data_IF_783261128279
#
_entry.id   IF_783261128279
#
_cell.length_a   1.000
_cell.length_b   1.000
_cell.length_c   1.000
_cell.angle_alpha   90.00
_cell.angle_beta   90.00
_cell.angle_gamma   90.00
#
_symmetry.space_group_name_H-M   'P 1'
#
loop_
_entity.id
_entity.type
_entity.pdbx_description
1 polymer ?
#
# COMPACT_ATOMS: atom_id res chain seq x y z
N UNK A 1 12.38 -21.59 29.85
CA UNK A 1 12.94 -21.38 28.22
C UNK A 1 11.42 -20.95 27.71
N UNK A 2 11.49 -20.04 27.05
CA UNK A 2 9.68 -19.50 26.16
C UNK A 2 10.55 -20.17 24.65
N UNK A 3 9.95 -20.99 24.04
CA UNK A 3 10.17 -21.17 22.98
C UNK A 3 8.95 -21.11 22.06
N UNK A 4 8.16 -19.82 22.23
CA UNK A 4 7.19 -19.48 21.48
C UNK A 4 7.48 -19.30 20.06
N UNK A 5 7.01 -20.19 19.22
CA UNK A 5 6.82 -19.42 17.60
C UNK A 5 5.51 -18.78 17.54
N UNK A 6 5.59 -17.92 17.43
CA UNK A 6 4.71 -16.62 17.36
C UNK A 6 3.99 -16.97 15.39
N UNK A 7 2.88 -17.46 16.12
CA UNK A 7 2.14 -17.99 14.85
C UNK A 7 2.29 -16.87 14.30
N UNK A 8 2.75 -16.21 12.71
CA UNK A 8 2.65 -15.29 11.89
C UNK A 8 0.91 -15.27 10.88
N UNK A 9 0.45 -14.53 11.38
CA UNK A 9 -0.47 -13.97 10.99
C UNK A 9 -1.21 -13.81 9.65
N UNK A 10 -1.33 -14.86 9.09
CA UNK A 10 -1.46 -14.71 7.41
C UNK A 10 -2.42 -13.35 7.28
N UNK A 11 -1.88 -12.52 6.45
CA UNK A 11 -2.18 -11.31 5.75
C UNK A 11 -2.27 -11.52 4.61
N UNK A 12 -1.79 -12.08 3.62
CA UNK A 12 -2.18 -12.41 2.22
C UNK A 12 -3.60 -12.61 2.07
N UNK A 13 -3.98 -11.66 0.93
CA UNK A 13 -5.49 -12.48 0.21
C UNK A 13 -4.97 -13.16 -1.38
N UNK A 14 -6.01 -13.55 -2.05
CA UNK A 14 -5.68 -14.02 -3.31
C UNK A 14 -5.92 -12.94 -3.91
N UNK A 15 -5.43 -12.55 -5.20
CA UNK A 15 -5.98 -11.71 -6.82
C UNK A 15 -7.21 -11.51 -6.63
N UNK A 16 -7.95 -12.80 -6.25
CA UNK A 16 -9.06 -12.63 -6.88
C UNK A 16 -9.61 -11.91 -6.20
N UNK A 17 -9.36 -11.48 -4.26
CA UNK A 17 -9.97 -10.57 -3.84
C UNK A 17 -9.34 -9.56 -3.75
N UNK A 18 -8.60 -8.85 -4.46
CA UNK A 18 -7.68 -7.95 -4.68
C UNK A 18 -8.64 -7.28 -5.76
N UNK A 19 -9.18 -8.47 -6.56
CA UNK A 19 -9.95 -7.79 -7.97
C UNK A 19 -11.26 -6.97 -7.17
N UNK A 20 -11.97 -7.86 -5.99
CA UNK A 20 -13.28 -7.62 -5.86
C UNK A 20 -13.48 -6.76 -4.94
N UNK A 21 -11.88 -6.04 -4.25
CA UNK A 21 -11.39 -4.86 -3.64
C UNK A 21 -12.16 -3.57 -4.71
N UNK A 22 -11.19 -3.94 -5.85
CA UNK A 22 -10.81 -2.83 -6.70
C UNK A 22 -12.08 -2.60 -7.35
N UNK A 23 -13.39 -3.35 -7.54
CA UNK A 23 -14.65 -3.11 -8.35
C UNK A 23 -15.95 -3.09 -7.83
N UNK A 24 -15.30 -2.67 -6.00
CA UNK A 24 -16.25 -2.15 -5.29
C UNK A 24 -16.45 -0.53 -5.51
N UNK A 25 -18.58 -0.38 -5.87
CA UNK A 25 -19.10 0.40 -5.87
C UNK A 25 -19.03 1.14 -4.36
N UNK A 26 -18.25 2.55 -4.21
CA UNK A 26 -18.12 3.01 -3.05
C UNK A 26 -18.59 4.39 -3.05
N UNK A 27 -19.07 5.11 -4.56
CA UNK A 27 -19.67 6.44 -5.03
C UNK A 27 -20.42 6.89 -3.68
N UNK A 28 -21.16 5.97 -3.35
CA UNK A 28 -21.95 6.70 -1.95
C UNK A 28 -21.49 6.74 -0.56
N UNK A 29 -20.32 6.36 -0.68
CA UNK A 29 -19.50 6.65 0.97
C UNK A 29 -17.88 6.85 0.65
N UNK A 30 -17.41 8.23 0.10
CA UNK A 30 -16.08 8.61 -0.36
C UNK A 30 -15.50 8.32 0.56
N UNK A 31 -15.28 8.66 1.88
CA UNK A 31 -14.45 7.90 3.26
C UNK A 31 -14.16 6.46 2.51
N UNK A 32 -14.83 5.52 2.41
CA UNK A 32 -14.58 3.93 1.78
C UNK A 32 -13.29 3.83 0.41
N UNK A 33 -14.46 4.65 -0.15
CA UNK A 33 -13.72 4.75 -1.68
C UNK A 33 -12.12 5.64 -1.23
N UNK A 34 -12.21 6.46 -0.43
CA UNK A 34 -10.80 7.27 0.01
C UNK A 34 -9.82 6.15 0.50
N UNK A 35 -10.14 5.56 1.66
CA UNK A 35 -9.51 4.05 1.44
C UNK A 35 -9.55 2.58 1.03
N UNK A 36 -10.32 2.53 -0.10
CA UNK A 36 -10.21 1.61 -1.52
C UNK A 36 -9.14 2.13 -1.89
N UNK A 37 -9.00 3.65 -2.61
CA UNK A 37 -8.30 3.88 -3.88
C UNK A 37 -7.08 3.64 -2.87
N UNK A 38 -6.56 3.84 -1.06
CA UNK A 38 -5.11 3.96 -0.86
C UNK A 38 -4.45 2.73 -0.94
N UNK A 39 -5.61 1.42 -0.60
CA UNK A 39 -5.49 0.21 -0.89
C UNK A 39 -4.78 -0.16 -1.91
N UNK A 40 -5.32 0.34 -3.06
CA UNK A 40 -5.17 -0.20 -4.38
C UNK A 40 -4.13 0.44 -4.75
N UNK A 41 -3.78 2.00 -4.84
CA UNK A 41 -2.64 2.38 -5.05
C UNK A 41 -1.52 1.56 -4.46
N UNK A 42 -1.34 1.78 -3.20
CA UNK A 42 -0.46 0.23 -2.50
C UNK A 42 0.19 -0.74 -3.37
N UNK A 43 -0.81 -1.38 -3.28
CA UNK A 43 -0.62 -2.76 -4.57
C UNK A 43 -0.25 -2.26 -5.71
N UNK A 44 -0.98 -1.49 -6.41
CA UNK A 44 -0.08 -1.32 -7.72
C UNK A 44 1.21 -0.97 -7.72
N UNK A 45 1.93 -0.24 -6.80
CA UNK A 45 3.10 0.58 -6.31
C UNK A 45 3.92 -0.61 -5.25
N UNK A 46 3.47 -2.19 -5.97
CA UNK A 46 4.71 -3.12 -5.58
C UNK A 46 4.11 -3.33 -3.55
N UNK A 47 2.93 -3.26 -2.92
CA UNK A 47 3.02 -2.65 -1.88
C UNK A 47 3.66 -1.48 -0.73
N UNK A 48 3.28 -0.41 -1.49
CA UNK A 48 4.35 0.30 -1.11
C UNK A 48 3.53 0.77 0.55
N UNK A 49 4.64 1.27 1.30
CA UNK A 49 3.92 1.45 2.89
C UNK A 49 3.61 2.95 2.79
N UNK A 50 2.08 2.77 3.65
CA UNK A 50 1.57 4.15 3.80
C UNK A 50 2.21 5.20 4.09
N UNK A 51 3.43 5.25 5.18
CA UNK A 51 4.27 6.07 5.10
C UNK A 51 4.98 6.64 4.24
N UNK A 52 5.42 5.98 3.10
CA UNK A 52 5.89 5.90 1.20
C UNK A 52 5.08 7.06 1.05
N UNK A 53 3.78 6.52 0.77
CA UNK A 53 2.72 6.95 0.06
C UNK A 53 2.46 8.53 0.31
N UNK A 54 2.74 8.24 1.77
CA UNK A 54 2.01 9.88 2.13
C UNK A 54 3.21 10.87 1.93
N UNK A 55 4.42 11.05 1.96
CA UNK A 55 5.54 11.13 1.90
C UNK A 55 5.66 11.65 0.38
N UNK A 56 5.41 10.68 -0.68
CA UNK A 56 5.34 10.73 -2.61
C UNK A 56 4.95 12.41 -3.01
N UNK A 57 5.99 12.70 -3.71
CA UNK A 57 6.18 14.55 -4.32
C UNK A 57 5.53 14.04 -5.64
N UNK A 58 5.09 14.98 -6.31
CA UNK A 58 4.57 15.07 -7.56
C UNK A 58 5.84 15.08 -8.54
N UNK A 59 7.12 15.61 -8.12
CA UNK A 59 8.38 15.67 -8.48
C UNK A 59 8.82 14.78 -8.61
N UNK A 60 8.34 13.38 -7.79
CA UNK A 60 9.11 12.12 -8.07
C UNK A 60 8.60 11.35 -9.00
N UNK A 61 7.52 11.72 -9.63
CA UNK A 61 7.01 11.14 -11.22
C UNK A 61 7.28 11.33 -12.17
N UNK A 62 8.69 11.37 -12.63
CA UNK A 62 8.84 11.85 -14.31
C UNK A 62 9.20 11.19 -15.45
N UNK A 63 8.54 11.40 -16.99
CA UNK A 63 8.69 10.30 -17.51
C UNK A 63 8.52 9.14 -17.33
N UNK A 64 6.99 8.82 -16.77
CA UNK A 64 6.76 7.76 -16.93
C UNK A 64 7.23 6.74 -15.84
N UNK A 65 7.84 7.46 -14.80
CA UNK A 65 9.03 6.63 -13.72
C UNK A 65 9.03 7.36 -12.55
N UNK A 66 8.06 6.55 -11.30
CA UNK A 66 7.78 6.92 -9.69
C UNK A 66 9.26 6.80 -9.22
N UNK A 67 10.14 7.50 -8.77
CA UNK A 67 11.51 6.99 -8.07
C UNK A 67 11.44 7.76 -6.45
N UNK A 68 10.93 7.03 -5.58
CA UNK A 68 11.53 6.99 -4.21
C UNK A 68 12.38 6.42 -3.33
N UNK A 69 12.91 6.80 -2.68
CA UNK A 69 13.34 6.82 -1.22
C UNK A 69 12.32 5.61 -0.12
N UNK A 70 12.35 4.67 0.39
CA UNK A 70 11.77 4.08 0.96
C UNK A 70 12.27 4.07 2.77
N UNK A 71 11.43 5.22 3.24
CA UNK A 71 11.54 5.64 4.54
C UNK A 71 12.16 4.66 5.78
N UNK A 72 11.91 3.75 5.38
CA UNK A 72 12.18 2.38 6.41
C UNK A 72 13.95 1.95 6.32
N UNK A 73 14.19 2.04 4.98
CA UNK A 73 15.05 1.29 4.69
C UNK A 73 16.28 1.99 3.93
N UNK A 74 15.87 3.14 3.50
CA UNK A 74 16.30 4.30 2.43
C UNK A 74 16.59 4.03 1.17
N UNK A 75 16.05 2.96 0.97
CA UNK A 75 16.51 1.98 -0.13
C UNK A 75 15.82 2.82 -1.56
N UNK A 76 16.36 3.32 -2.41
CA UNK A 76 15.50 3.83 -4.04
C UNK A 76 14.95 3.08 -4.66
N UNK A 77 13.85 3.18 -4.82
CA UNK A 77 13.31 2.27 -6.00
C UNK A 77 12.44 2.81 -7.21
N UNK A 78 12.17 2.14 -8.14
CA UNK A 78 11.87 2.86 -9.08
C UNK A 78 10.51 2.42 -9.70
N UNK A 79 9.50 2.74 -9.89
CA UNK A 79 8.03 1.87 -10.30
C UNK A 79 7.87 2.90 -11.64
N UNK A 80 7.68 1.68 -12.36
CA UNK A 80 6.81 2.03 -13.91
C UNK A 80 5.53 2.92 -13.31
N UNK A 81 4.61 3.48 -13.99
CA UNK A 81 3.52 4.85 -13.69
C UNK A 81 2.80 3.71 -14.56
N UNK A 82 1.72 3.55 -14.76
CA UNK A 82 0.46 2.59 -15.14
C UNK A 82 -0.87 3.40 -14.73
N UNK A 83 -1.85 3.49 -16.02
CA UNK A 83 -2.97 4.16 -15.80
C UNK A 83 -3.76 4.14 -14.61
N UNK A 84 -3.76 2.64 -13.93
CA UNK A 84 -4.37 2.57 -12.55
C UNK A 84 -4.10 3.75 -11.99
N UNK A 85 -3.01 3.90 -11.63
CA UNK A 85 -1.81 4.92 -10.50
C UNK A 85 -2.73 5.83 -10.12
N UNK A 86 -2.35 6.38 -12.08
CA UNK A 86 -2.42 7.84 -12.54
C UNK A 86 -4.11 7.85 -12.46
N UNK A 87 -4.99 7.46 -12.31
CA UNK A 87 -6.94 7.24 -12.52
C UNK A 87 -7.30 7.51 -10.86
N UNK A 88 -6.36 6.78 -10.28
CA UNK A 88 -6.56 7.18 -8.58
C UNK A 88 -5.47 8.55 -8.14
N UNK A 89 -4.94 8.92 -8.81
CA UNK A 89 -4.44 10.98 -8.41
C UNK A 89 -4.95 11.36 -9.15
N UNK A 90 -5.54 11.25 -10.26
CA UNK A 90 -6.53 12.29 -10.80
C UNK A 90 -8.28 12.34 -10.39
N UNK A 91 -7.93 11.33 -9.45
CA UNK A 91 -9.52 11.68 -8.73
C UNK A 91 -9.72 12.62 -7.22
N UNK A 92 -8.83 13.22 -6.60
CA UNK A 92 -8.40 13.93 -5.74
C UNK A 92 -7.52 15.46 -6.15
N UNK A 93 -8.00 16.44 -5.73
CA UNK A 93 -7.36 17.36 -5.54
C UNK A 93 -6.42 17.72 -4.47
N UNK A 94 -5.09 17.96 -4.85
CA UNK A 94 -4.18 18.03 -4.36
C UNK A 94 -3.12 19.07 -4.93
N UNK A 95 -3.82 20.18 -5.16
CA UNK A 95 -3.47 21.26 -5.97
C UNK A 95 -2.70 22.16 -4.72
N UNK A 96 -2.89 22.36 -3.63
CA UNK A 96 -2.24 23.14 -2.48
C UNK A 96 -1.01 22.54 -1.70
N UNK A 97 -0.29 21.44 -2.54
CA UNK A 97 0.42 20.80 -1.88
C UNK A 97 1.41 20.25 -2.73
N UNK A 98 2.78 20.04 -2.68
CA UNK A 98 3.89 19.19 -3.44
C UNK A 98 3.30 18.21 -3.01
N UNK A 99 2.67 17.03 -2.48
CA UNK A 99 2.67 15.52 -2.59
C UNK A 99 1.54 15.00 -3.47
N UNK A 100 1.86 13.65 -3.92
CA UNK A 100 1.14 13.44 -5.14
C UNK A 100 -0.29 12.39 -4.34
N UNK A 101 -0.61 12.01 -3.41
CA UNK A 101 -1.99 12.10 -3.00
C UNK A 101 -2.26 12.28 -1.27
N UNK A 102 -3.75 12.59 -1.10
CA UNK A 102 -4.28 13.62 -0.40
C UNK A 102 -4.22 13.25 1.02
N UNK A 103 -2.91 12.96 1.27
CA UNK A 103 -3.02 11.78 2.75
C UNK A 103 -2.25 13.41 3.80
N UNK A 104 -1.68 13.75 3.05
CA UNK A 104 -0.70 15.05 3.81
C UNK A 104 -1.17 16.29 3.18
N UNK A 105 -1.95 17.26 3.75
CA UNK A 105 -3.27 17.98 2.80
C UNK A 105 -2.69 19.32 3.24
N UNK A 106 -2.42 19.57 5.04
CA UNK A 106 -2.35 20.91 5.02
C UNK A 106 -0.72 21.33 5.16
N UNK A 107 -0.04 21.89 4.58
CA UNK A 107 1.34 22.18 5.03
C UNK A 107 2.12 22.97 6.14
N UNK A 108 0.73 23.42 6.93
CA UNK A 108 1.08 24.81 8.10
C UNK A 108 0.99 23.65 9.06
N UNK A 109 0.92 22.48 9.12
CA UNK A 109 0.64 21.44 10.41
C UNK A 109 1.25 20.39 10.18
N UNK A 110 1.47 19.27 10.96
CA UNK A 110 2.55 18.91 11.25
C UNK A 110 1.99 17.39 10.51
N UNK A 111 3.18 17.20 9.36
CA UNK A 111 2.98 16.00 8.23
C UNK A 111 2.80 14.23 9.02
N UNK A 112 3.34 14.44 10.15
CA UNK A 112 3.99 13.34 10.44
C UNK A 112 2.51 12.97 11.27
N UNK A 113 2.13 14.02 12.06
CA UNK A 113 0.48 14.06 12.93
C UNK A 113 -0.49 13.69 11.92
N UNK A 114 -0.77 14.25 10.55
CA UNK A 114 -1.30 13.80 9.24
C UNK A 114 -1.24 12.51 8.99
N UNK A 115 -0.35 12.38 8.64
CA UNK A 115 -0.34 10.87 8.11
C UNK A 115 -0.68 10.13 8.98
N UNK A 116 0.18 9.91 10.09
CA UNK A 116 -0.48 8.82 10.92
C UNK A 116 -2.26 8.82 12.00
N UNK A 117 -2.73 9.94 11.35
CA UNK A 117 -4.30 10.03 11.65
C UNK A 117 -5.12 9.85 10.21
N UNK A 118 -4.38 9.84 8.71
CA UNK A 118 -5.02 9.27 7.88
C UNK A 118 -4.70 7.47 8.07
N UNK A 119 -3.49 7.15 8.24
CA UNK A 119 -3.36 5.97 8.84
C UNK A 119 -4.76 4.97 9.22
N UNK A 120 -4.80 5.70 10.33
CA UNK A 120 -6.03 5.11 11.67
C UNK A 120 -6.92 5.18 11.01
N UNK A 121 -7.69 6.05 10.09
CA UNK A 121 -9.38 6.64 9.40
C UNK A 121 -8.84 5.13 8.24
N UNK A 122 -8.18 5.20 7.41
CA UNK A 122 -7.88 4.28 6.32
C UNK A 122 -7.96 2.74 6.89
N UNK A 123 -6.78 2.61 7.65
CA UNK A 123 -7.48 0.97 8.53
C UNK A 123 -8.76 0.84 8.94
N UNK A 124 -9.30 1.77 9.96
CA UNK A 124 -10.70 1.57 9.95
C UNK A 124 -11.56 1.16 9.12
N UNK A 125 -11.59 1.85 8.28
CA UNK A 125 -12.42 1.78 7.09
C UNK A 125 -12.16 0.85 6.10
N UNK A 126 -11.02 0.48 5.71
CA UNK A 126 -10.70 -1.21 5.63
C UNK A 126 -11.34 -2.41 6.11
N UNK A 127 -11.17 -2.55 6.71
CA UNK A 127 -11.41 -3.77 8.35
C UNK A 127 -13.15 -3.48 8.37
N UNK A 128 -13.72 -2.20 7.78
CA UNK A 128 -15.37 -2.03 7.36
C UNK A 128 -15.01 -3.03 5.86
N UNK A 129 -15.05 -2.39 4.69
CA UNK A 129 -14.98 -3.00 3.34
C UNK A 129 -14.84 -4.53 3.55
N UNK A 130 -13.74 -4.93 4.45
CA UNK A 130 -13.42 -6.42 4.69
C UNK A 130 -14.32 -7.47 5.23
N UNK A 131 -14.82 -6.65 6.08
CA UNK A 131 -16.36 -7.61 6.62
C UNK A 131 -17.32 -7.50 5.69
N UNK A 132 -17.35 -6.13 4.77
CA UNK A 132 -18.51 -6.04 3.83
C UNK A 132 -18.24 -7.29 2.94
N UNK A 133 -16.63 -7.97 2.80
CA UNK A 133 -16.71 -8.90 1.36
C UNK A 133 -16.50 -9.74 2.44
N UNK A 134 -16.92 -10.19 3.22
CA UNK A 134 -17.18 -11.38 4.35
C UNK A 134 -15.56 -11.94 4.48
N UNK A 135 -14.48 -11.46 4.49
CA UNK A 135 -13.24 -11.54 4.44
C UNK A 135 -12.45 -12.33 5.96
N UNK A 136 -11.63 -13.18 6.06
CA UNK A 136 -11.28 -14.38 7.33
C UNK A 136 -10.57 -13.27 8.09
N UNK A 137 -9.53 -12.46 7.42
CA UNK A 137 -8.52 -11.67 8.41
C UNK A 137 -9.10 -9.72 7.95
N UNK A 138 -8.72 -9.50 8.79
CA UNK A 138 -8.97 -7.93 8.89
C UNK A 138 -8.06 -7.40 7.84
N UNK A 139 -8.92 -6.74 7.16
CA UNK A 139 -8.29 -5.84 6.08
C UNK A 139 -7.67 -4.59 6.51
N UNK A 140 -6.48 -4.58 5.93
CA UNK A 140 -5.56 -3.23 6.50
C UNK A 140 -4.69 -2.99 5.08
N UNK A 141 -3.84 -1.41 5.15
CA UNK A 141 -2.82 -0.98 4.00
C UNK A 141 -2.05 -2.06 4.04
N UNK A 142 -1.60 -2.71 5.23
CA UNK A 142 -0.51 -3.56 5.01
C UNK A 142 -0.77 -4.93 4.41
N UNK A 143 -2.00 -5.55 4.30
CA UNK A 143 -2.70 -6.61 3.72
C UNK A 143 -2.23 -6.33 2.39
N UNK A 144 -2.28 -5.39 1.48
CA UNK A 144 -2.08 -4.96 0.14
C UNK A 144 -0.46 -5.25 -0.27
N UNK A 145 0.58 -4.78 0.55
CA UNK A 145 1.77 -5.34 0.73
C UNK A 145 1.98 -6.76 0.83
N UNK A 146 1.57 -7.53 1.66
CA UNK A 146 1.64 -9.05 1.96
C UNK A 146 1.14 -9.90 0.78
N UNK A 147 -0.02 -8.88 -0.09
CA UNK A 147 -1.13 -9.56 -1.51
C UNK A 147 0.28 -9.93 -2.54
N UNK A 148 0.72 -8.89 -3.06
CA UNK A 148 1.29 -7.88 -3.49
C UNK A 148 2.73 -9.37 -4.03
N UNK A 149 3.59 -9.57 -2.48
CA UNK A 149 4.57 -10.33 -2.63
C UNK A 149 3.99 -11.91 -2.69
N UNK A 150 3.31 -12.29 -1.80
CA UNK A 150 2.63 -13.32 -2.28
C UNK A 150 2.04 -14.05 -3.86
N UNK A 151 1.57 -13.05 -4.65
CA UNK A 151 0.97 -12.88 -5.62
C UNK A 151 1.75 -13.65 -6.96
N UNK A 152 3.41 -12.56 -6.20
CA UNK A 152 4.18 -12.33 -7.34
C UNK A 152 5.10 -13.40 -7.41
N UNK A 153 4.95 -13.87 -5.85
CA UNK A 153 5.72 -15.45 -5.59
C UNK A 153 4.94 -16.18 -6.36
N UNK A 154 3.62 -16.31 -6.74
CA UNK A 154 2.41 -17.73 -7.10
C UNK A 154 3.10 -17.17 -8.52
N UNK A 155 3.37 -16.16 -9.14
CA UNK A 155 3.80 -16.12 -10.63
C UNK A 155 5.53 -16.69 -10.78
N UNK A 156 5.66 -17.26 -10.10
CA UNK A 156 7.42 -17.29 -10.14
C UNK A 156 8.22 -16.71 -9.90
N UNK A 157 7.88 -16.10 -9.84
CA UNK A 157 8.72 -14.29 -9.75
C UNK A 157 9.69 -14.63 -8.68
N UNK A 158 11.27 -14.57 -8.67
CA UNK A 158 12.39 -14.82 -7.78
C UNK A 158 12.28 -14.11 -6.75
N UNK A 159 12.68 -14.91 -5.48
CA UNK A 159 12.67 -14.00 -4.10
C UNK A 159 13.33 -12.63 -4.13
N UNK A 160 14.43 -12.92 -4.90
CA UNK A 160 15.69 -11.52 -4.85
C UNK A 160 15.02 -10.33 -5.88
N UNK A 161 14.00 -10.70 -6.83
CA UNK A 161 13.29 -9.47 -7.48
C UNK A 161 12.28 -9.03 -6.16
N UNK A 162 11.41 -9.92 -5.88
CA UNK A 162 10.01 -9.35 -4.79
C UNK A 162 11.34 -8.64 -4.04
N UNK A 163 12.09 -9.03 -3.16
CA UNK A 163 12.83 -8.26 -2.47
C UNK A 163 13.42 -6.62 -2.40
N UNK A 164 14.02 -7.11 -3.94
CA UNK A 164 14.10 -5.65 -4.42
C UNK A 164 13.70 -4.70 -4.32
N UNK A 165 12.16 -5.49 -5.13
CA UNK A 165 11.08 -4.65 -5.75
C UNK A 165 10.00 -4.03 -4.17
N UNK A 166 10.33 -4.37 -3.19
CA UNK A 166 9.91 -4.23 -1.73
C UNK A 166 10.61 -3.21 -1.01
N UNK A 167 12.11 -2.96 -1.64
CA UNK A 167 13.08 -2.27 -0.64
C UNK A 167 13.48 -2.71 0.74
N UNK A 168 13.31 -4.29 0.58
CA UNK A 168 13.96 -4.69 1.59
C UNK A 168 15.60 -4.92 1.84
N UNK A 169 15.77 -4.81 3.19
CA UNK A 169 17.10 -4.87 3.30
C UNK A 169 17.83 -6.47 2.66
N UNK A 170 16.63 -7.47 2.95
CA UNK A 170 17.45 -8.78 3.08
C UNK A 170 16.49 -9.85 2.62
N UNK A 171 16.67 -10.82 1.59
CA UNK A 171 15.75 -11.86 1.23
C UNK A 171 14.87 -12.48 2.31
N UNK A 172 16.04 -12.45 3.66
CA UNK A 172 15.56 -12.96 4.55
C UNK A 172 13.96 -12.55 5.11
N UNK A 173 14.05 -11.10 5.05
CA UNK A 173 12.84 -10.42 5.49
C UNK A 173 11.32 -10.51 4.47
N UNK A 174 12.31 -11.01 3.26
CA UNK A 174 10.94 -11.36 2.38
C UNK A 174 10.56 -12.71 2.31
N UNK A 175 11.41 -13.26 2.85
CA UNK A 175 10.70 -14.96 3.70
C UNK A 175 9.84 -15.00 4.19
N UNK A 176 10.21 -14.09 5.62
CA UNK A 176 8.99 -13.54 6.63
C UNK A 176 7.86 -13.31 6.39
N UNK A 177 7.61 -12.09 5.17
CA UNK A 177 6.76 -11.76 4.56
C UNK A 177 5.90 -12.97 3.81
N UNK A 178 6.47 -13.40 3.08
CA UNK A 178 5.24 -15.25 2.02
C UNK A 178 5.12 -16.32 3.07
N UNK A 179 5.36 -16.01 3.97
CA UNK A 179 5.19 -17.29 5.27
C UNK A 179 4.06 -16.73 5.76
N UNK A 180 3.95 -15.15 6.10
CA UNK A 180 2.77 -14.77 7.17
C UNK A 180 1.66 -14.95 6.04
#
# INVERSE_FOLDING_TARGET
>A
VYTGVDKTVKRAVPLKVIRRIRDLDLTLSPVLDYARDLFMFSFYTRGMAFVDMAYLKKKDLQNGVLVYRRQKTGQQLFIKWEKPMQEIVDKYDTSGTPYLLPIIRDMDTDARKQYKNAAHLVNDKLKKIGRQLGLAIPLTSYVARHAWASIAKSKNIPISVISEGMGHDSEATTRIYLAS
#
